data_IF_267203139758
#
_entry.id   IF_267203139758
#
_cell.length_a   1.000
_cell.length_b   1.000
_cell.length_c   1.000
_cell.angle_alpha   90.00
_cell.angle_beta   90.00
_cell.angle_gamma   90.00
#
_symmetry.space_group_name_H-M   'P 1'
#
loop_
_entity.id
_entity.type
_entity.pdbx_description
1 polymer ?
#
# COMPACT_ATOMS: atom_id res chain seq x y z
N UNK A 1 -21.60 30.60 25.01
CA UNK A 1 -22.00 30.15 23.31
C UNK A 1 -21.51 28.93 23.00
N UNK A 2 -22.82 27.99 23.14
CA UNK A 2 -22.61 26.60 22.62
C UNK A 2 -22.29 26.79 21.32
N UNK A 3 -21.06 26.47 20.79
CA UNK A 3 -20.08 26.29 19.42
C UNK A 3 -21.52 24.87 19.04
N UNK A 4 -21.36 25.42 17.73
CA UNK A 4 -22.51 24.73 17.19
C UNK A 4 -21.59 23.20 16.81
N UNK A 5 -21.78 22.63 17.36
CA UNK A 5 -21.55 20.76 17.21
C UNK A 5 -22.38 20.30 16.14
N UNK A 6 -22.39 19.77 15.18
CA UNK A 6 -23.39 19.55 14.63
C UNK A 6 -22.91 18.18 15.78
N UNK A 7 -24.20 17.84 16.26
CA UNK A 7 -24.77 16.57 16.93
C UNK A 7 -25.88 15.63 16.50
N UNK A 8 -26.27 16.29 15.01
CA UNK A 8 -26.67 15.02 14.36
C UNK A 8 -25.67 13.68 13.81
N UNK A 9 -24.36 14.16 13.79
CA UNK A 9 -23.20 12.92 13.40
C UNK A 9 -23.28 12.01 14.53
N UNK A 10 -22.63 13.28 15.56
CA UNK A 10 -22.30 12.38 16.90
C UNK A 10 -23.37 11.14 17.59
N UNK A 11 -24.39 11.86 17.49
CA UNK A 11 -25.69 11.35 17.96
C UNK A 11 -25.43 9.48 17.67
N UNK A 12 -25.27 9.81 15.66
CA UNK A 12 -25.10 8.53 14.95
C UNK A 12 -23.82 8.22 15.26
N UNK A 13 -23.09 8.21 15.33
CA UNK A 13 -21.63 7.65 15.69
C UNK A 13 -21.93 6.47 17.01
N UNK A 14 -22.48 7.44 18.40
CA UNK A 14 -22.34 6.65 19.47
C UNK A 14 -23.61 5.69 19.29
N UNK A 15 -24.75 5.82 18.77
CA UNK A 15 -25.88 4.54 18.42
C UNK A 15 -25.66 3.36 17.28
N UNK A 16 -24.52 3.81 16.62
CA UNK A 16 -24.07 2.93 15.74
C UNK A 16 -22.94 1.85 16.79
N UNK A 17 -22.04 2.61 17.80
CA UNK A 17 -21.11 1.81 18.54
C UNK A 17 -21.52 1.16 19.02
N UNK A 18 -23.12 1.27 19.85
CA UNK A 18 -23.65 0.89 21.16
C UNK A 18 -24.93 -0.59 20.16
N UNK A 19 -25.00 -0.29 18.77
CA UNK A 19 -25.83 -1.23 18.50
C UNK A 19 -25.25 -2.74 17.63
N UNK A 20 -23.92 -2.13 17.32
CA UNK A 20 -22.48 -3.16 16.07
C UNK A 20 -22.02 -3.86 17.44
N UNK A 21 -21.51 -2.83 18.72
CA UNK A 21 -20.35 -3.43 19.43
C UNK A 21 -21.15 -3.83 20.46
N UNK A 22 -21.88 -3.13 21.21
CA UNK A 22 -22.66 -3.27 22.69
C UNK A 22 -22.31 -2.43 23.55
N UNK A 23 -22.34 -2.14 24.73
CA UNK A 23 -22.36 -1.26 25.93
C UNK A 23 -20.94 -0.86 26.13
N UNK A 24 -19.47 -1.59 25.69
CA UNK A 24 -18.69 -1.36 26.12
C UNK A 24 -17.92 -2.37 25.10
N UNK A 25 -17.11 -1.57 24.40
CA UNK A 25 -15.60 -2.57 23.44
C UNK A 25 -14.34 -1.73 23.75
N UNK A 26 -13.51 -2.79 22.79
CA UNK A 26 -11.78 -2.44 23.55
C UNK A 26 -11.37 -1.72 22.92
N UNK A 27 -11.40 -1.04 21.90
CA UNK A 27 -10.63 -0.19 20.84
C UNK A 27 -11.88 0.81 20.02
N UNK A 28 -11.20 2.33 20.66
CA UNK A 28 -12.02 3.27 20.06
C UNK A 28 -10.48 4.13 19.19
N UNK A 29 -10.67 4.67 18.07
CA UNK A 29 -9.57 5.29 17.06
C UNK A 29 -9.86 6.46 16.45
N UNK A 30 -9.27 7.22 15.95
CA UNK A 30 -8.97 8.48 15.00
C UNK A 30 -8.26 9.32 14.79
N UNK A 31 -8.43 10.47 14.30
CA UNK A 31 -7.23 11.45 14.53
C UNK A 31 -7.05 11.93 15.78
N UNK A 32 -5.72 12.83 15.59
CA UNK A 32 -5.89 13.66 16.72
C UNK A 32 -6.85 14.96 16.68
N UNK A 33 -7.21 15.47 15.90
CA UNK A 33 -8.00 16.27 15.65
C UNK A 33 -9.72 15.78 16.03
N UNK A 34 -10.01 14.83 16.50
CA UNK A 34 -11.05 14.13 16.73
C UNK A 34 -11.26 13.69 17.91
N UNK A 35 -10.28 13.91 19.10
CA UNK A 35 -10.01 13.96 20.37
C UNK A 35 -11.91 15.00 20.79
N UNK A 36 -11.43 16.53 20.56
CA UNK A 36 -12.05 17.38 20.93
C UNK A 36 -12.69 18.35 19.73
N UNK A 37 -13.63 18.39 19.47
CA UNK A 37 -14.67 17.95 20.34
C UNK A 37 -15.38 16.53 20.05
N UNK A 38 -14.96 15.89 18.88
CA UNK A 38 -16.19 14.35 18.49
C UNK A 38 -16.13 13.48 19.56
N UNK A 39 -15.10 12.83 19.98
CA UNK A 39 -14.57 11.74 20.74
C UNK A 39 -15.30 12.02 22.18
N UNK A 40 -14.60 13.27 22.39
CA UNK A 40 -15.51 13.44 23.99
C UNK A 40 -16.78 13.96 23.99
N UNK A 41 -17.62 14.05 22.96
CA UNK A 41 -19.05 14.36 22.78
C UNK A 41 -19.71 12.83 22.57
N UNK A 42 -18.87 11.69 21.87
CA UNK A 42 -19.78 10.46 21.94
C UNK A 42 -19.30 9.61 23.45
N UNK A 43 -18.40 9.88 23.92
CA UNK A 43 -18.24 9.56 25.69
C UNK A 43 -19.52 10.17 26.30
N UNK A 44 -19.12 11.64 26.59
CA UNK A 44 -20.76 11.93 27.09
C UNK A 44 -22.52 11.47 26.87
N UNK A 45 -22.09 11.38 25.50
CA UNK A 45 -23.33 10.40 24.75
C UNK A 45 -23.60 9.55 25.43
N UNK A 46 -22.57 8.56 25.37
CA UNK A 46 -22.64 6.74 25.77
C UNK A 46 -22.93 6.88 27.29
N UNK A 47 -22.70 7.61 27.97
CA UNK A 47 -22.51 7.95 29.48
C UNK A 47 -24.12 8.57 29.79
N UNK A 48 -24.36 9.48 29.68
CA UNK A 48 -25.83 9.61 29.63
C UNK A 48 -26.51 8.81 29.06
N UNK A 49 -26.64 8.05 28.34
CA UNK A 49 -27.71 7.00 28.33
C UNK A 49 -27.85 5.53 28.80
N UNK A 50 -26.57 5.51 29.80
CA UNK A 50 -26.39 4.81 31.08
C UNK A 50 -25.45 3.82 30.64
N UNK A 51 -24.85 3.67 29.30
CA UNK A 51 -23.43 2.65 28.51
C UNK A 51 -22.21 3.15 28.65
N UNK A 52 -21.37 2.48 28.87
CA UNK A 52 -20.02 1.92 28.93
C UNK A 52 -19.42 2.66 27.67
N UNK A 53 -18.50 2.94 27.25
CA UNK A 53 -17.84 3.01 25.50
C UNK A 53 -16.45 2.55 26.16
N UNK A 54 -15.59 3.31 24.94
CA UNK A 54 -14.40 2.70 24.25
C UNK A 54 -13.43 2.20 25.62
N UNK A 55 -12.56 1.16 25.88
CA UNK A 55 -11.59 0.97 26.90
C UNK A 55 -10.41 2.14 26.53
N UNK A 56 -9.98 1.62 25.43
CA UNK A 56 -8.54 1.75 25.05
C UNK A 56 -8.76 2.52 23.60
N UNK A 57 -8.06 4.14 24.00
CA UNK A 57 -8.09 4.85 22.95
C UNK A 57 -7.06 4.73 22.32
N UNK A 58 -7.02 4.96 20.70
CA UNK A 58 -5.71 5.05 20.14
C UNK A 58 -6.08 6.56 18.77
N UNK A 59 -5.08 7.12 18.98
CA UNK A 59 -5.08 8.61 18.34
C UNK A 59 -3.91 8.88 17.54
N UNK A 60 -3.92 8.93 15.80
CA UNK A 60 -3.11 8.81 15.16
C UNK A 60 -2.94 10.43 14.64
N UNK A 61 -1.56 10.54 14.69
CA UNK A 61 -1.35 11.80 13.63
C UNK A 61 -1.53 11.86 12.72
N UNK A 62 -1.20 13.06 12.12
CA UNK A 62 -1.55 13.41 10.37
C UNK A 62 -0.67 13.13 9.56
N UNK A 63 -0.90 12.86 8.54
CA UNK A 63 -0.34 13.08 6.91
C UNK A 63 -0.26 14.66 6.77
N UNK A 64 1.03 15.13 6.57
CA UNK A 64 1.04 16.90 6.27
C UNK A 64 1.80 16.78 4.98
N UNK A 65 1.17 17.52 4.30
CA UNK A 65 2.11 18.53 3.16
C UNK A 65 2.87 19.37 2.84
N UNK A 66 3.93 19.68 2.96
CA UNK A 66 4.68 21.31 3.06
C UNK A 66 4.84 21.76 4.24
N UNK A 67 4.54 21.11 5.56
CA UNK A 67 4.17 20.99 7.28
C UNK A 67 2.76 21.39 7.26
N UNK A 68 1.95 21.39 6.42
CA UNK A 68 0.34 21.75 6.31
C UNK A 68 -0.26 20.59 6.78
N UNK A 69 -1.31 20.32 7.58
CA UNK A 69 -2.12 18.89 7.44
C UNK A 69 -3.29 18.92 5.82
N UNK A 70 -2.91 17.85 5.51
CA UNK A 70 -3.34 17.50 4.47
C UNK A 70 -5.07 17.20 4.28
N UNK A 71 -5.60 18.04 3.30
CA UNK A 71 -7.27 18.14 3.95
C UNK A 71 -7.67 18.43 2.61
N UNK A 72 -9.13 18.02 2.66
CA UNK A 72 -10.10 18.76 1.10
C UNK A 72 -9.96 19.92 1.02
N UNK A 73 -10.60 20.73 2.33
CA UNK A 73 -10.90 22.08 2.26
C UNK A 73 -9.50 23.20 2.03
N UNK A 74 -8.06 22.38 2.09
CA UNK A 74 -7.22 23.30 1.90
C UNK A 74 -6.66 23.09 0.39
N UNK A 75 -7.41 21.94 -0.49
CA UNK A 75 -7.02 21.98 -1.89
C UNK A 75 -6.38 20.71 -1.85
N UNK A 76 -5.23 20.46 -0.50
CA UNK A 76 -4.16 20.09 -0.84
C UNK A 76 -4.34 18.47 -0.26
N UNK A 77 -5.13 17.88 -0.79
CA UNK A 77 -5.59 16.23 -0.10
C UNK A 77 -5.29 15.95 -1.67
N UNK A 78 -4.29 14.87 -1.09
CA UNK A 78 -4.18 13.83 -2.66
C UNK A 78 -5.11 12.33 -2.54
N UNK A 79 -5.68 11.93 -3.48
CA UNK A 79 -6.75 10.89 -3.66
C UNK A 79 -5.91 9.75 -3.77
N UNK A 80 -5.99 8.55 -2.80
CA UNK A 80 -5.38 7.57 -2.86
C UNK A 80 -5.17 6.96 -4.28
N UNK A 81 -6.49 7.11 -4.93
CA UNK A 81 -6.90 6.55 -6.33
C UNK A 81 -5.38 7.10 -7.37
N UNK A 82 -5.32 8.35 -7.45
CA UNK A 82 -4.20 9.64 -8.03
C UNK A 82 -2.57 8.78 -7.43
N UNK A 83 -2.41 8.67 -6.65
CA UNK A 83 -1.11 7.89 -5.68
C UNK A 83 -0.74 6.68 -6.52
N UNK A 84 -1.69 6.02 -6.40
CA UNK A 84 -2.03 4.61 -7.11
C UNK A 84 -1.50 4.41 -8.51
N UNK A 85 -1.55 5.39 -9.24
CA UNK A 85 -1.05 5.44 -10.59
C UNK A 85 0.48 5.35 -11.16
N UNK A 86 1.32 6.08 -9.85
CA UNK A 86 2.61 6.33 -9.66
C UNK A 86 3.45 4.72 -8.97
N UNK A 87 2.60 4.58 -8.09
CA UNK A 87 3.24 3.34 -7.16
C UNK A 87 2.39 2.27 -6.82
N UNK A 88 2.59 1.35 -6.64
CA UNK A 88 1.73 -0.19 -6.42
C UNK A 88 1.31 0.30 -4.93
N UNK A 89 0.25 -0.81 -4.44
CA UNK A 89 -0.45 -0.44 -3.20
C UNK A 89 0.53 -1.04 -2.27
N UNK A 90 1.26 -2.04 -2.32
CA UNK A 90 2.01 -2.43 -1.11
C UNK A 90 2.76 -1.36 -1.09
N UNK A 91 3.62 -0.75 -1.84
CA UNK A 91 4.58 0.25 -1.39
C UNK A 91 4.42 1.50 -0.74
N UNK A 92 2.89 1.90 -1.04
CA UNK A 92 1.73 3.16 -0.72
C UNK A 92 1.58 2.53 0.54
N UNK A 93 1.70 1.46 1.31
CA UNK A 93 1.20 0.94 2.37
C UNK A 93 2.58 0.87 3.36
N UNK A 94 3.16 0.32 2.87
CA UNK A 94 4.97 0.58 3.26
C UNK A 94 5.20 1.61 3.43
N UNK A 95 5.21 2.61 2.76
CA UNK A 95 5.59 4.18 2.91
C UNK A 95 4.71 4.46 4.44
N UNK A 96 3.28 4.45 4.03
CA UNK A 96 1.93 5.23 5.13
C UNK A 96 2.53 4.71 6.46
N UNK A 97 2.81 3.12 6.31
CA UNK A 97 3.39 2.67 7.67
C UNK A 97 4.78 2.49 8.29
N UNK A 98 5.39 3.31 7.67
CA UNK A 98 6.87 3.19 8.31
C UNK A 98 6.82 4.26 9.18
N UNK A 99 6.29 5.12 9.75
CA UNK A 99 5.92 6.28 10.60
C UNK A 99 5.50 5.80 11.71
N UNK A 100 5.39 5.80 12.95
CA UNK A 100 5.11 5.65 14.11
C UNK A 100 3.57 6.55 14.07
N UNK A 101 2.30 5.62 14.32
CA UNK A 101 1.05 6.17 14.36
C UNK A 101 0.74 7.53 14.83
N UNK A 102 1.41 7.70 16.06
CA UNK A 102 1.53 8.67 16.80
C UNK A 102 2.25 9.96 16.20
N UNK A 103 3.36 9.74 14.95
CA UNK A 103 3.92 11.08 14.39
C UNK A 103 3.78 11.21 13.69
N UNK A 104 3.82 12.27 13.07
CA UNK A 104 2.95 13.10 11.79
C UNK A 104 4.07 12.92 10.68
N UNK A 105 3.56 12.39 9.30
CA UNK A 105 4.13 11.59 8.21
C UNK A 105 4.33 12.84 7.38
N UNK A 106 5.42 13.70 6.92
CA UNK A 106 5.14 14.45 5.74
C UNK A 106 5.35 14.01 4.48
N UNK A 107 4.11 13.86 3.81
CA UNK A 107 4.08 13.21 2.44
C UNK A 107 4.70 14.06 0.97
N UNK A 108 5.59 13.98 0.36
CA UNK A 108 6.49 13.85 -0.83
C UNK A 108 6.32 12.83 -1.54
N UNK A 109 5.74 13.24 -3.01
CA UNK A 109 6.08 11.82 -4.17
C UNK A 109 7.63 11.29 -4.05
N UNK A 110 8.85 12.33 -3.46
CA UNK A 110 10.29 11.78 -3.50
C UNK A 110 9.94 11.08 -2.50
N UNK A 111 9.60 11.07 -1.59
CA UNK A 111 9.76 9.87 0.15
C UNK A 111 9.09 9.19 -0.45
N UNK A 112 8.24 9.27 -1.01
CA UNK A 112 7.34 7.61 -1.29
C UNK A 112 7.95 6.73 -2.67
N UNK A 113 8.66 7.39 -3.62
CA UNK A 113 9.50 7.19 -4.39
C UNK A 113 11.01 6.15 -3.53
N UNK A 114 11.37 6.90 -2.85
CA UNK A 114 12.79 6.77 -1.94
C UNK A 114 12.20 5.32 -1.04
N UNK A 115 11.13 5.33 -0.59
CA UNK A 115 10.32 4.17 0.36
C UNK A 115 10.34 2.96 -0.39
N UNK A 116 9.67 3.04 -1.90
CA UNK A 116 9.34 2.19 -2.74
C UNK A 116 10.20 1.53 -3.18
N UNK A 117 10.90 1.86 -3.46
CA UNK A 117 13.05 1.72 -3.92
C UNK A 117 13.89 0.54 -2.76
N UNK A 118 13.12 0.94 -1.24
CA UNK A 118 13.83 0.40 -0.63
C UNK A 118 12.53 -0.79 0.16
N UNK A 119 11.16 -0.87 -0.63
CA UNK A 119 10.39 -2.17 -0.97
C UNK A 119 10.29 -3.02 -1.97
N UNK A 120 10.97 -2.13 -3.07
CA UNK A 120 11.52 -3.48 -4.10
C UNK A 120 12.54 -3.89 -4.14
N UNK A 121 13.52 -3.34 -2.91
CA UNK A 121 15.08 -4.28 -2.56
C UNK A 121 14.67 -5.48 -1.72
N UNK A 122 13.79 -5.49 -0.92
CA UNK A 122 13.23 -6.14 0.29
C UNK A 122 12.35 -7.46 -0.77
N UNK A 123 12.01 -6.99 -1.75
CA UNK A 123 10.79 -7.96 -2.71
C UNK A 123 11.47 -8.94 -3.54
N UNK A 124 12.81 -8.33 -3.53
CA UNK A 124 13.63 -8.73 -5.04
C UNK A 124 15.03 -9.73 -4.18
N UNK A 125 15.35 -9.62 -2.79
CA UNK A 125 15.84 -10.25 -1.62
C UNK A 125 14.67 -11.49 -1.75
N UNK A 126 13.36 -11.53 -0.92
CA UNK A 126 12.52 -12.36 -1.01
C UNK A 126 12.71 -13.68 -2.02
N UNK A 127 11.92 -13.02 -3.52
CA UNK A 127 12.04 -13.66 -4.86
C UNK A 127 13.41 -14.75 -4.86
N UNK A 128 14.56 -14.02 -4.63
CA UNK A 128 15.30 -14.84 -4.85
C UNK A 128 16.12 -15.57 -3.36
N UNK A 129 15.30 -15.80 -2.70
CA UNK A 129 15.70 -16.36 -1.26
C UNK A 129 14.33 -18.14 -1.34
N UNK A 130 13.35 -17.80 -2.17
CA UNK A 130 12.43 -18.31 -2.80
C UNK A 130 11.35 -18.26 -1.81
N UNK A 131 10.20 -18.64 -1.53
CA UNK A 131 8.75 -18.58 -0.94
C UNK A 131 9.13 -19.11 0.69
N UNK A 132 9.11 -18.54 1.46
CA UNK A 132 9.54 -18.89 3.11
C UNK A 132 8.11 -19.08 3.47
N UNK A 133 7.64 -20.08 4.40
CA UNK A 133 6.59 -19.46 5.66
C UNK A 133 6.64 -18.36 6.75
N UNK A 134 6.21 -17.49 6.72
CA UNK A 134 6.58 -16.56 7.38
C UNK A 134 6.71 -16.81 8.88
N UNK A 135 7.53 -16.43 9.99
CA UNK A 135 7.95 -16.00 10.86
C UNK A 135 7.96 -15.20 12.16
N UNK A 136 6.53 -14.94 12.99
CA UNK A 136 6.86 -13.80 14.00
C UNK A 136 8.20 -14.24 14.80
N UNK A 137 9.59 -13.28 14.85
CA UNK A 137 10.16 -13.34 15.29
C UNK A 137 9.76 -12.42 16.43
N UNK A 138 10.60 -13.17 18.11
CA UNK A 138 10.30 -12.41 18.97
C UNK A 138 10.24 -11.27 19.49
N UNK A 139 11.27 -10.25 18.80
CA UNK A 139 12.44 -9.20 19.02
C UNK A 139 10.97 -8.24 18.48
N UNK A 140 10.35 -8.83 17.09
CA UNK A 140 9.40 -8.17 15.94
C UNK A 140 8.25 -8.04 17.19
N UNK A 141 7.82 -9.15 17.88
CA UNK A 141 7.09 -9.11 18.42
C UNK A 141 6.89 -8.04 19.75
N UNK A 142 7.80 -8.38 20.36
CA UNK A 142 8.27 -7.58 21.76
C UNK A 142 8.20 -5.82 20.96
N UNK A 143 8.51 -5.49 19.93
CA UNK A 143 7.90 -4.55 19.19
C UNK A 143 6.88 -3.76 18.80
N UNK A 144 5.85 -4.49 18.57
CA UNK A 144 4.69 -4.58 18.01
C UNK A 144 3.78 -4.80 19.52
N UNK A 145 4.11 -5.57 20.68
CA UNK A 145 3.53 -5.25 22.07
C UNK A 145 4.31 -3.55 22.84
N UNK A 146 5.02 -3.15 22.39
CA UNK A 146 5.77 -1.65 22.47
C UNK A 146 5.33 -0.17 22.23
N UNK A 147 3.64 -0.91 22.21
CA UNK A 147 3.07 0.50 21.38
C UNK A 147 3.40 0.88 19.38
N UNK A 148 3.21 -0.58 19.21
CA UNK A 148 3.42 -0.35 17.49
C UNK A 148 4.66 0.17 17.62
N UNK A 149 6.02 -0.13 17.95
CA UNK A 149 6.57 0.59 17.79
C UNK A 149 7.38 0.06 16.08
N UNK A 150 6.63 0.23 15.20
CA UNK A 150 6.75 0.18 13.72
C UNK A 150 8.11 0.35 13.06
N UNK A 151 8.57 1.59 13.40
CA UNK A 151 10.05 2.19 12.92
C UNK A 151 11.31 1.44 13.17
N UNK A 152 10.96 0.95 14.46
CA UNK A 152 12.16 0.00 15.03
C UNK A 152 11.97 -1.78 14.65
N UNK A 153 10.80 -2.19 14.27
CA UNK A 153 10.31 -3.32 13.32
C UNK A 153 10.93 -3.26 12.24
N UNK A 154 11.14 -1.64 10.81
CA UNK A 154 11.33 -1.95 9.83
C UNK A 154 12.89 -1.88 9.69
N UNK A 155 13.96 -1.54 11.03
CA UNK A 155 15.01 -1.13 11.16
C UNK A 155 15.38 -2.97 11.68
N UNK A 156 14.97 -3.70 11.93
CA UNK A 156 14.81 -5.16 11.66
C UNK A 156 14.70 -5.83 10.99
N UNK A 157 13.79 -4.98 9.47
CA UNK A 157 13.76 -6.04 8.40
C UNK A 157 14.83 -5.57 7.52
N UNK A 158 15.54 -4.50 7.96
CA UNK A 158 16.65 -4.07 6.86
C UNK A 158 18.23 -4.48 7.25
N UNK A 159 18.33 -4.99 8.75
CA UNK A 159 19.26 -5.69 9.53
C UNK A 159 18.95 -7.01 8.93
N UNK A 160 18.18 -8.60 8.84
CA UNK A 160 18.02 -9.57 8.81
C UNK A 160 18.02 -9.59 6.70
N UNK A 161 17.70 -8.22 5.97
CA UNK A 161 17.88 -8.06 4.68
C UNK A 161 19.24 -8.17 4.06
N UNK A 162 20.12 -7.57 4.99
CA UNK A 162 21.59 -7.62 5.24
C UNK A 162 22.04 -8.34 5.37
N UNK A 163 22.05 -9.49 6.88
CA UNK A 163 22.12 -11.04 7.13
C UNK A 163 21.99 -11.69 5.71
N UNK A 164 21.04 -11.35 5.32
CA UNK A 164 20.09 -12.44 3.97
C UNK A 164 20.91 -12.57 3.12
N UNK A 165 21.19 -11.03 2.99
CA UNK A 165 22.06 -10.52 1.25
C UNK A 165 23.66 -11.31 1.06
N UNK A 166 24.16 -11.05 2.98
CA UNK A 166 25.36 -11.67 2.76
C UNK A 166 25.67 -13.52 2.80
N UNK A 167 24.65 -14.01 3.04
CA UNK A 167 24.38 -15.18 3.38
C UNK A 167 24.19 -15.76 1.93
N UNK A 168 23.31 -15.30 1.07
CA UNK A 168 22.79 -15.73 -0.20
C UNK A 168 24.52 -15.20 -1.14
N UNK A 169 25.04 -14.47 -0.71
CA UNK A 169 27.15 -14.34 -1.24
C UNK A 169 28.15 -15.43 -1.15
N UNK A 170 27.53 -15.89 0.40
CA UNK A 170 28.23 -17.23 0.84
C UNK A 170 27.69 -18.76 0.92
N UNK A 171 26.57 -18.45 0.04
CA UNK A 171 26.09 -20.14 -0.26
C UNK A 171 25.21 -20.54 1.24
N UNK A 172 25.15 -20.03 2.44
CA UNK A 172 24.07 -20.50 3.39
C UNK A 172 22.99 -20.48 3.30
N UNK A 173 22.18 -21.26 2.47
CA UNK A 173 21.14 -21.27 2.70
C UNK A 173 20.12 -21.42 3.34
N UNK A 174 20.57 -21.76 4.67
CA UNK A 174 19.80 -21.96 5.49
C UNK A 174 19.67 -20.55 6.34
N UNK A 175 20.67 -19.75 6.42
CA UNK A 175 20.38 -18.49 6.76
C UNK A 175 19.35 -17.37 6.18
N UNK A 176 19.94 -17.72 4.73
CA UNK A 176 19.06 -16.56 3.47
C UNK A 176 17.34 -17.69 3.86
N UNK A 177 17.11 -18.63 4.06
CA UNK A 177 15.34 -19.14 4.46
C UNK A 177 15.07 -18.37 5.71
N UNK A 178 15.93 -18.35 6.79
CA UNK A 178 15.67 -17.95 7.81
C UNK A 178 15.32 -16.65 8.21
N UNK A 179 16.27 -15.48 7.60
CA UNK A 179 16.16 -14.39 7.03
C UNK A 179 14.97 -13.81 5.86
N UNK A 180 14.94 -14.43 5.28
CA UNK A 180 13.20 -14.58 4.48
C UNK A 180 12.19 -14.88 4.80
N UNK A 181 12.03 -16.01 6.02
CA UNK A 181 10.99 -16.15 6.67
C UNK A 181 10.70 -15.16 7.18
N UNK A 182 11.65 -14.71 8.14
CA UNK A 182 11.28 -13.14 9.33
C UNK A 182 10.81 -12.10 9.03
N UNK A 183 11.37 -11.28 7.66
CA UNK A 183 11.04 -10.61 6.75
C UNK A 183 9.80 -10.92 6.42
N UNK A 184 9.10 -11.72 6.14
CA UNK A 184 7.81 -12.30 5.33
C UNK A 184 6.87 -12.26 6.71
N UNK A 185 7.14 -12.24 7.96
CA UNK A 185 6.41 -12.05 9.70
C UNK A 185 6.36 -11.01 9.83
N UNK A 186 6.76 -9.93 9.88
CA UNK A 186 6.78 -8.64 9.57
C UNK A 186 6.05 -7.98 8.46
N UNK A 187 6.23 -8.52 7.43
CA UNK A 187 5.36 -7.55 5.96
C UNK A 187 3.81 -8.30 6.34
N UNK A 188 3.43 -9.91 6.41
CA UNK A 188 2.38 -10.19 6.62
C UNK A 188 1.45 -9.46 7.72
N UNK A 189 2.32 -9.22 8.78
CA UNK A 189 1.29 -8.65 9.76
C UNK A 189 1.64 -6.98 9.57
N UNK A 190 1.60 -6.59 8.67
CA UNK A 190 2.31 -4.74 8.58
C UNK A 190 0.63 -5.06 6.94
N UNK A 191 0.18 -6.05 6.54
CA UNK A 191 -0.02 -6.06 5.34
C UNK A 191 0.82 -6.02 3.79
N UNK A 192 1.93 -5.70 4.12
CA UNK A 192 2.64 -5.98 2.87
C UNK A 192 3.48 -6.69 2.31
N UNK A 193 3.28 -8.06 2.76
CA UNK A 193 3.82 -9.43 2.09
C UNK A 193 3.65 -9.29 0.71
N UNK A 194 5.02 -8.96 -0.30
CA UNK A 194 4.55 -9.53 -1.62
C UNK A 194 4.09 -10.76 -2.80
N UNK A 195 3.94 -11.67 -1.52
CA UNK A 195 3.59 -12.64 -2.23
C UNK A 195 1.59 -12.70 -1.64
N UNK A 196 1.20 -12.19 -1.25
CA UNK A 196 -0.29 -11.83 -0.20
C UNK A 196 -0.77 -12.51 -1.82
N UNK A 197 -1.94 -12.65 -1.68
CA UNK A 197 -2.84 -12.63 -3.23
C UNK A 197 -3.47 -11.38 -3.68
N UNK A 198 -3.33 -10.29 -2.56
CA UNK A 198 -3.97 -8.91 -2.84
C UNK A 198 -2.87 -8.01 -3.83
N UNK A 199 -1.89 -8.81 -3.68
CA UNK A 199 -0.54 -8.08 -4.49
C UNK A 199 -0.30 -8.68 -5.72
N UNK A 200 -0.89 -10.08 -5.49
CA UNK A 200 -0.57 -10.59 -7.41
C UNK A 200 -0.65 -10.02 -8.30
N UNK A 201 -1.67 -9.45 -8.80
CA UNK A 201 -2.25 -8.62 -9.55
C UNK A 201 -1.31 -7.72 -9.95
N UNK A 202 -0.96 -6.54 -8.67
CA UNK A 202 0.38 -5.46 -9.32
C UNK A 202 1.59 -5.96 -9.69
N UNK A 203 2.25 -7.18 -9.62
CA UNK A 203 3.03 -7.87 -10.04
C UNK A 203 3.06 -8.05 -11.69
N UNK A 204 1.59 -8.35 -12.35
CA UNK A 204 0.82 -8.24 -14.00
C UNK A 204 1.10 -6.62 -14.45
N UNK A 205 1.18 -5.38 -13.62
CA UNK A 205 1.05 -4.24 -14.11
C UNK A 205 2.70 -3.80 -14.64
N UNK A 206 3.86 -4.23 -14.19
CA UNK A 206 5.35 -4.07 -14.73
C UNK A 206 5.23 -4.74 -16.48
N UNK A 207 4.70 -6.36 -16.17
CA UNK A 207 4.77 -7.01 -17.42
C UNK A 207 3.88 -6.63 -18.15
N UNK A 208 2.72 -6.02 -17.89
CA UNK A 208 1.83 -5.23 -18.60
C UNK A 208 1.94 -3.90 -19.47
N UNK A 209 2.77 -3.17 -18.63
CA UNK A 209 3.08 -2.16 -18.91
C UNK A 209 4.57 -2.50 -20.11
N UNK A 210 5.58 -3.61 -19.88
CA UNK A 210 6.89 -3.71 -20.81
C UNK A 210 5.75 -4.57 -21.53
N UNK A 211 4.67 -5.07 -22.01
CA UNK A 211 4.14 -5.81 -23.30
C UNK A 211 3.53 -5.19 -23.63
N UNK A 212 2.44 -3.88 -23.25
CA UNK A 212 2.07 -2.70 -23.77
C UNK A 212 3.30 -1.63 -24.64
N UNK A 213 4.49 -1.48 -24.43
CA UNK A 213 5.70 -1.29 -25.25
C UNK A 213 5.86 -1.70 -26.24
N UNK A 214 6.45 -3.19 -25.89
CA UNK A 214 6.48 -3.61 -26.94
C UNK A 214 5.04 -3.86 -28.11
N UNK A 215 4.12 -3.98 -27.73
CA UNK A 215 2.67 -3.91 -28.85
C UNK A 215 3.12 -2.60 -29.53
N UNK A 216 3.15 -1.49 -29.01
CA UNK A 216 3.45 -0.32 -29.53
C UNK A 216 4.40 0.19 -30.30
N UNK A 217 5.14 -0.49 -30.01
CA UNK A 217 6.45 -0.25 -30.79
C UNK A 217 6.18 -1.61 -32.22
N UNK A 218 5.48 -2.86 -32.02
CA UNK A 218 5.18 -3.33 -33.23
C UNK A 218 4.37 -2.74 -34.04
N UNK A 219 2.58 -2.10 -32.98
CA UNK A 219 2.14 -1.37 -34.25
C UNK A 219 2.83 -0.39 -34.85
N UNK A 220 3.32 0.50 -34.27
CA UNK A 220 4.01 1.91 -35.28
C UNK A 220 5.10 1.23 -35.78
N UNK A 221 5.53 0.13 -36.37
CA UNK A 221 6.27 -0.95 -37.47
C UNK A 221 5.27 -1.04 -38.36
N UNK A 222 4.41 -1.50 -37.56
CA UNK A 222 3.31 -2.01 -38.52
C UNK A 222 2.49 -0.97 -39.98
N UNK A 223 2.32 0.63 -38.85
CA UNK A 223 2.42 1.43 -40.03
C UNK A 223 2.93 2.16 -40.36
N UNK A 224 4.28 2.28 -40.22
CA UNK A 224 5.17 2.60 -41.23
C UNK A 224 5.58 2.12 -42.14
N UNK A 225 5.57 0.28 -42.21
CA UNK A 225 5.40 -0.34 -42.98
C UNK A 225 3.64 -0.20 -44.18
N UNK A 226 2.97 0.20 -43.85
CA UNK A 226 1.66 0.68 -44.29
C UNK A 226 1.52 1.50 -45.49
N UNK A 227 2.36 2.79 -44.42
CA UNK A 227 2.77 3.97 -44.85
C UNK A 227 3.79 4.25 -46.19
N UNK A 228 4.39 2.89 -46.55
CA UNK A 228 5.73 3.09 -47.66
C UNK A 228 5.29 2.08 -48.93
N UNK A 229 3.82 1.29 -48.34
CA UNK A 229 2.82 0.02 -48.96
C UNK A 229 3.49 -0.72 -49.27
N UNK A 230 4.55 -1.27 -48.15
CA UNK A 230 4.87 -3.07 -47.80
C UNK A 230 3.53 -3.46 -47.25
N UNK A 231 2.37 -4.01 -47.97
CA UNK A 231 1.53 -4.69 -46.97
C UNK A 231 1.85 -5.92 -46.10
N UNK A 232 3.20 -6.77 -47.57
CA UNK A 232 3.71 -7.86 -47.11
C UNK A 232 4.45 -7.72 -45.50
N UNK A 233 4.73 -7.11 -45.43
CA UNK A 233 5.55 -6.85 -43.87
C UNK A 233 4.72 -6.64 -43.14
N UNK A 234 3.70 -5.70 -43.37
CA UNK A 234 2.98 -5.28 -42.31
C UNK A 234 1.34 -6.14 -41.74
N UNK A 235 1.19 -7.46 -42.96
CA UNK A 235 0.55 -8.50 -42.66
C UNK A 235 1.58 -9.49 -41.71
N UNK A 236 2.89 -9.64 -41.85
CA UNK A 236 3.92 -10.89 -41.36
C UNK A 236 3.87 -10.26 -39.53
N UNK A 237 3.82 -8.51 -39.67
CA UNK A 237 3.74 -8.53 -38.24
C UNK A 237 2.24 -8.14 -37.58
N UNK A 238 0.85 -8.12 -37.55
CA UNK A 238 -0.32 -8.57 -37.31
C UNK A 238 0.12 -10.22 -37.16
N UNK A 239 0.42 -11.20 -37.79
CA UNK A 239 0.31 -12.56 -37.86
C UNK A 239 0.98 -12.87 -36.70
N UNK A 240 2.57 -12.79 -36.80
CA UNK A 240 2.77 -12.69 -35.30
C UNK A 240 2.38 -12.36 -33.91
N UNK A 241 1.87 -11.11 -33.96
CA UNK A 241 1.17 -10.48 -32.82
C UNK A 241 0.08 -11.63 -32.59
N UNK A 242 -1.09 -11.74 -33.19
CA UNK A 242 -2.13 -12.90 -33.35
C UNK A 242 -1.32 -14.24 -32.74
N UNK A 243 -0.52 -14.31 -33.59
CA UNK A 243 0.28 -15.77 -33.00
C UNK A 243 0.68 -16.00 -31.86
N UNK A 244 0.79 -14.80 -31.17
CA UNK A 244 0.90 -14.86 -29.24
C UNK A 244 -0.09 -14.88 -28.65
N UNK A 245 -1.44 -14.65 -29.04
CA UNK A 245 -2.92 -14.76 -28.68
C UNK A 245 -2.84 -12.87 -28.45
N UNK A 246 -2.51 -12.55 -29.12
CA UNK A 246 -3.00 -10.54 -28.71
C UNK A 246 -4.22 -10.43 -29.97
N UNK A 247 -4.80 -10.07 -29.87
CA UNK A 247 -5.66 -9.57 -31.32
C UNK A 247 -5.61 -7.96 -30.61
N UNK A 248 -5.34 -7.55 -31.55
CA UNK A 248 -5.56 -6.02 -32.54
C UNK A 248 -7.14 -5.61 -32.91
N UNK A 249 -7.60 -4.79 -32.65
CA UNK A 249 -8.53 -3.87 -33.45
C UNK A 249 -8.05 -2.51 -34.08
N UNK A 250 -7.97 -2.05 -35.15
CA UNK A 250 -8.28 -0.95 -35.50
C UNK A 250 -9.04 -0.08 -35.12
N UNK A 251 -8.76 1.01 -34.57
CA UNK A 251 -10.43 1.99 -33.81
C UNK A 251 -10.03 3.34 -34.43
N UNK A 252 -10.97 4.23 -34.71
CA UNK A 252 -10.37 5.63 -35.45
C UNK A 252 -9.83 6.76 -34.29
N UNK A 253 -9.30 6.31 -33.03
CA UNK A 253 -8.72 6.64 -32.13
C UNK A 253 -7.11 5.95 -31.59
N UNK A 254 -6.86 4.97 -32.73
CA UNK A 254 -5.54 4.24 -32.73
C UNK A 254 -6.17 2.46 -32.62
N UNK A 255 -4.88 1.89 -32.97
CA UNK A 255 -4.97 0.62 -32.31
C UNK A 255 -5.32 0.21 -31.15
N UNK A 256 -6.23 -1.25 -30.61
CA UNK A 256 -6.20 -0.74 -29.25
C UNK A 256 -5.48 -2.28 -29.48
N UNK A 257 -5.37 -3.33 -28.28
CA UNK A 257 -5.09 -4.56 -28.24
C UNK A 257 -5.44 -5.06 -26.80
N UNK A 258 -5.86 -6.63 -27.05
CA UNK A 258 -6.15 -7.05 -26.30
C UNK A 258 -5.69 -8.93 -26.01
N UNK A 259 -5.82 -9.35 -24.47
CA UNK A 259 -5.26 -11.10 -24.90
C UNK A 259 -6.22 -11.38 -24.51
#
# INVERSE_FOLDING_TARGET
EILTCDWSSDVCSSDLAHAYLGESFDIHGGGLDLVFPHHENEIAQSEAAGYGFAQLWMHNAWVTTAGEKMSKSLGNSLQVKEILKKVRGAELRWYLGSAHYRSMLEFSFEALEESAVAYRRIEKFLKRAGIQEPIIDTKFADLMNDDLAVPQALALVSEWLTQGNTALTQGKSADVANAAAKIRGVLTVLGCDPFDAAFAADDNSELTQAIDGLISLLLEQREAARSRKDFAAADAIRDRISGMGITVEDTPEGPRWSI
#
